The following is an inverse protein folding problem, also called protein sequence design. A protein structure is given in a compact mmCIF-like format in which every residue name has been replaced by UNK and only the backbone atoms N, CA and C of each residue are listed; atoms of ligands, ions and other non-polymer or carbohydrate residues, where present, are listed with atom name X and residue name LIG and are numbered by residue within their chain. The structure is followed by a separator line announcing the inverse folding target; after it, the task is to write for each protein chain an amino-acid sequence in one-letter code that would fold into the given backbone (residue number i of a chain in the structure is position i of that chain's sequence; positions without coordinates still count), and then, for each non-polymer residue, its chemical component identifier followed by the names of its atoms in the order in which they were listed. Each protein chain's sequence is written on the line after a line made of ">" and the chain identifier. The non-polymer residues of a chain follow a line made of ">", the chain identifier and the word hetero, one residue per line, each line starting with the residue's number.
data_IF_234891843570
#
_entry.id   IF_234891843570
#
_cell.length_a   1.000
_cell.length_b   1.000
_cell.length_c   1.000
_cell.angle_alpha   90.00
_cell.angle_beta   90.00
_cell.angle_gamma   90.00
#
_symmetry.space_group_name_H-M   'P 1'
#
loop_
_entity.id
_entity.type
_entity.pdbx_description
1 polymer ?
#
# COMPACT_ATOMS: atom_id res chain seq x y z
N UNK A 1 -15.35 7.81 -27.54
CA UNK A 1 -15.75 8.18 -25.79
C UNK A 1 -15.49 7.21 -25.34
N UNK A 2 -14.30 6.77 -25.24
CA UNK A 2 -14.02 5.41 -24.02
C UNK A 2 -15.24 5.99 -22.96
N UNK A 3 -15.89 5.41 -22.57
CA UNK A 3 -17.03 5.34 -21.10
C UNK A 3 -15.85 4.62 -20.21
N UNK A 4 -15.06 5.84 -19.10
CA UNK A 4 -14.38 4.99 -17.89
C UNK A 4 -15.61 4.82 -16.74
N UNK A 5 -16.52 3.95 -17.34
CA UNK A 5 -17.02 3.37 -15.93
C UNK A 5 -15.96 3.24 -15.17
N UNK A 6 -16.35 3.58 -13.72
CA UNK A 6 -15.01 3.55 -12.94
C UNK A 6 -14.52 2.18 -12.76
N UNK A 7 -13.75 1.44 -13.17
CA UNK A 7 -13.70 0.24 -13.35
C UNK A 7 -13.49 -0.24 -11.74
N UNK A 8 -14.35 -1.22 -11.10
CA UNK A 8 -14.04 -1.35 -9.82
C UNK A 8 -12.22 -2.27 -9.62
N UNK A 9 -11.54 -2.27 -8.55
CA UNK A 9 -10.33 -2.77 -8.74
C UNK A 9 -10.82 -4.29 -8.62
N UNK A 10 -9.73 -4.81 -9.70
CA UNK A 10 -9.37 -6.14 -9.89
C UNK A 10 -9.21 -7.01 -8.25
N UNK A 11 -8.59 -6.35 -7.88
CA UNK A 11 -8.26 -7.18 -6.36
C UNK A 11 -9.33 -6.92 -5.57
N UNK A 12 -10.41 -6.05 -5.78
CA UNK A 12 -12.04 -6.06 -5.17
C UNK A 12 -12.85 -7.49 -5.24
N UNK A 13 -12.32 -8.00 -6.56
CA UNK A 13 -13.17 -9.20 -6.69
C UNK A 13 -12.68 -10.44 -6.49
N UNK A 14 -13.77 -11.10 -5.63
CA UNK A 14 -12.97 -12.52 -4.77
C UNK A 14 -12.76 -13.36 -6.02
N UNK A 15 -11.69 -14.31 -5.62
CA UNK A 15 -11.02 -15.16 -6.37
C UNK A 15 -11.02 -16.69 -5.95
N UNK A 16 -10.92 -17.55 -6.14
CA UNK A 16 -10.52 -19.31 -6.05
C UNK A 16 -8.76 -18.87 -5.56
N UNK A 17 -8.36 -17.83 -6.60
CA UNK A 17 -6.65 -18.42 -5.89
C UNK A 17 -6.59 -16.85 -5.56
N UNK A 18 -5.19 -16.54 -4.89
CA UNK A 18 -4.93 -14.76 -4.92
C UNK A 18 -4.08 -14.54 -6.00
N UNK A 19 -4.45 -13.34 -6.17
CA UNK A 19 -3.72 -12.20 -6.83
C UNK A 19 -2.39 -12.56 -6.55
N UNK A 20 -1.03 -12.29 -7.37
CA UNK A 20 0.55 -12.52 -7.11
C UNK A 20 0.85 -11.24 -7.22
N UNK A 21 1.84 -11.08 -6.16
CA UNK A 21 2.39 -9.61 -5.44
C UNK A 21 3.59 -9.76 -6.10
N UNK A 22 4.11 -8.49 -6.39
CA UNK A 22 5.14 -8.43 -7.18
C UNK A 22 5.56 -7.12 -6.22
N UNK A 23 7.09 -7.09 -5.49
CA UNK A 23 7.91 -6.03 -4.98
C UNK A 23 9.17 -5.70 -5.41
N UNK A 24 8.87 -4.65 -6.81
CA UNK A 24 10.49 -4.31 -7.30
C UNK A 24 10.87 -2.85 -6.19
N UNK A 25 12.77 -3.25 -6.22
CA UNK A 25 13.08 -1.95 -5.32
C UNK A 25 14.32 -1.53 -6.47
N UNK A 26 14.72 -0.62 -5.96
CA UNK A 26 15.86 -0.02 -6.77
C UNK A 26 16.70 -1.30 -7.09
N UNK A 27 17.27 -2.26 -6.46
CA UNK A 27 18.41 -2.92 -6.27
C UNK A 27 17.81 -4.86 -6.51
N UNK A 28 15.98 -4.45 -6.69
CA UNK A 28 15.47 -5.67 -6.77
C UNK A 28 14.08 -5.71 -7.84
N UNK A 29 14.85 -7.41 -8.47
CA UNK A 29 14.20 -7.47 -9.92
C UNK A 29 12.74 -7.59 -9.84
N UNK A 30 12.39 -7.68 -8.43
CA UNK A 30 10.65 -8.12 -8.14
C UNK A 30 10.48 -9.23 -7.68
N UNK A 31 11.22 -10.29 -8.07
CA UNK A 31 10.70 -11.65 -8.08
C UNK A 31 10.78 -12.34 -6.85
N UNK A 32 9.65 -12.57 -5.70
CA UNK A 32 9.56 -13.53 -4.87
C UNK A 32 10.75 -14.36 -4.68
N UNK A 33 11.79 -14.51 -3.69
CA UNK A 33 12.89 -15.07 -3.20
C UNK A 33 11.88 -16.19 -3.00
N UNK A 34 12.37 -17.32 -2.91
CA UNK A 34 11.74 -18.66 -2.01
C UNK A 34 12.33 -18.76 -0.65
N UNK A 35 11.02 -18.84 0.15
CA UNK A 35 11.28 -18.37 1.75
C UNK A 35 11.59 -17.23 2.35
N UNK A 36 11.05 -16.06 1.09
CA UNK A 36 11.60 -14.41 1.84
C UNK A 36 10.31 -13.84 1.44
N UNK A 37 9.55 -13.36 2.77
CA UNK A 37 9.06 -12.31 2.25
C UNK A 37 9.18 -10.96 2.28
N UNK A 38 8.28 -9.77 1.64
CA UNK A 38 8.46 -8.76 1.39
C UNK A 38 9.05 -7.69 2.13
N UNK A 39 9.16 -8.15 3.42
CA UNK A 39 9.81 -7.63 4.62
C UNK A 39 11.02 -8.03 4.73
N UNK A 40 11.50 -8.93 4.14
CA UNK A 40 13.00 -9.21 4.19
C UNK A 40 13.48 -9.08 2.65
N UNK A 41 13.03 -8.47 1.71
CA UNK A 41 13.80 -8.13 0.49
C UNK A 41 13.74 -6.96 0.41
N UNK A 42 14.82 -5.97 -0.19
CA UNK A 42 15.33 -4.84 -0.83
C UNK A 42 14.00 -4.22 -1.42
N UNK A 43 13.26 -3.61 -1.45
CA UNK A 43 12.19 -3.93 -1.96
C UNK A 43 11.78 -1.91 -1.38
N UNK A 44 10.93 -1.30 -2.53
CA UNK A 44 10.43 0.26 -2.16
C UNK A 44 9.65 0.00 -1.57
N UNK A 45 8.38 -0.83 -1.11
CA UNK A 45 7.51 -0.96 0.05
C UNK A 45 8.24 -0.52 1.73
N UNK A 46 9.06 -1.88 1.73
CA UNK A 46 9.89 -1.93 3.11
C UNK A 46 10.78 -0.71 3.73
N UNK A 47 11.38 -0.08 2.09
CA UNK A 47 12.16 0.64 2.87
C UNK A 47 11.89 2.37 2.82
N UNK A 48 10.69 2.37 1.93
CA UNK A 48 9.87 3.43 2.70
C UNK A 48 9.22 3.52 3.78
N UNK A 49 8.75 2.34 4.48
CA UNK A 49 8.14 2.28 5.44
C UNK A 49 8.93 2.29 6.73
N UNK A 50 10.26 2.01 6.51
CA UNK A 50 11.29 1.38 7.45
C UNK A 50 11.93 3.11 8.00
N UNK A 51 12.28 3.95 6.26
CA UNK A 51 12.65 5.24 6.61
C UNK A 51 12.10 6.13 7.19
N UNK A 52 10.75 6.05 6.59
CA UNK A 52 9.72 7.08 7.14
C UNK A 52 8.96 6.68 9.01
N UNK A 53 8.84 5.28 9.39
CA UNK A 53 8.72 5.28 10.82
C UNK A 53 10.28 5.62 11.47
N UNK A 54 11.46 5.64 10.87
CA UNK A 54 12.68 6.04 11.54
C UNK A 54 12.42 7.58 11.85
N UNK A 55 11.96 8.27 10.95
CA UNK A 55 11.95 9.68 10.76
C UNK A 55 10.66 10.16 11.94
N UNK A 56 9.92 9.53 12.18
CA UNK A 56 8.91 9.74 13.01
C UNK A 56 9.47 9.14 14.71
N UNK A 57 10.47 8.88 14.64
CA UNK A 57 11.24 8.35 16.27
C UNK A 57 11.04 6.63 16.61
N UNK A 58 10.27 6.50 15.78
CA UNK A 58 9.38 4.59 16.01
C UNK A 58 10.78 4.06 16.01
N UNK A 59 9.59 3.23 17.55
CA UNK A 59 10.96 2.19 18.05
C UNK A 59 10.96 0.67 17.17
N UNK A 60 11.97 0.27 16.90
CA UNK A 60 12.29 -1.17 16.09
C UNK A 60 11.12 -2.04 16.31
N UNK A 61 10.42 -2.49 17.57
CA UNK A 61 9.35 -3.02 18.01
C UNK A 61 7.96 -2.30 16.96
N UNK A 62 7.70 -1.15 16.97
CA UNK A 62 6.93 -0.87 16.12
C UNK A 62 6.81 -0.77 14.77
N UNK A 63 8.11 -0.14 14.49
CA UNK A 63 8.49 -1.10 12.74
C UNK A 63 7.93 -2.32 12.76
N UNK A 64 8.63 -3.09 13.25
CA UNK A 64 7.83 -4.78 13.41
C UNK A 64 6.42 -4.88 12.96
N UNK A 65 5.73 -4.39 14.12
CA UNK A 65 3.96 -4.26 14.13
C UNK A 65 3.61 -3.88 13.12
N UNK A 66 4.28 -2.61 12.83
CA UNK A 66 3.80 -1.94 11.44
C UNK A 66 3.61 -2.98 10.27
N UNK A 67 5.10 -3.23 9.35
CA UNK A 67 5.12 -4.23 8.99
C UNK A 67 4.59 -5.58 9.10
N UNK A 68 4.13 -6.10 10.03
CA UNK A 68 3.27 -7.45 10.58
C UNK A 68 1.69 -7.19 10.05
N UNK A 69 1.31 -5.51 10.15
CA UNK A 69 -0.07 -5.53 9.79
C UNK A 69 0.09 -4.59 8.16
N UNK A 70 0.87 -4.68 7.40
CA UNK A 70 1.00 -4.33 6.46
C UNK A 70 0.79 -5.96 5.17
N UNK A 71 2.00 -7.03 6.01
CA UNK A 71 1.77 -8.12 5.32
C UNK A 71 0.11 -8.90 5.49
N UNK A 72 -0.77 -8.78 6.62
CA UNK A 72 -1.78 -9.21 6.64
C UNK A 72 -2.60 -8.53 5.62
N UNK A 73 -2.52 -7.02 5.44
CA UNK A 73 -2.99 -6.35 4.47
C UNK A 73 -2.96 -6.89 2.96
N UNK A 74 -1.52 -6.62 2.81
CA UNK A 74 -1.37 -7.87 1.23
C UNK A 74 -1.90 -8.59 0.73
N UNK A 75 -1.93 -9.79 2.48
CA UNK A 75 -2.80 -10.77 1.59
C UNK A 75 -4.12 -10.90 1.61
N UNK A 76 -4.92 -10.25 2.51
CA UNK A 76 -6.46 -9.71 2.47
C UNK A 76 -6.41 -9.36 1.49
N UNK A 77 -5.66 -8.80 0.40
CA UNK A 77 -6.04 -7.52 -0.64
C UNK A 77 -6.06 -9.07 -1.59
N UNK A 78 -4.97 -9.60 -1.59
CA UNK A 78 -4.60 -10.72 -2.71
C UNK A 78 -5.88 -11.60 -2.91
N UNK A 79 -6.65 -11.57 -1.81
CA UNK A 79 -7.78 -13.25 -1.55
C UNK A 79 -9.26 -12.06 -2.07
N UNK A 80 -9.07 -10.63 -2.20
CA UNK A 80 -10.48 -9.90 -2.83
C UNK A 80 -10.74 -9.32 -1.43
N UNK A 81 -10.55 -9.18 -0.73
CA UNK A 81 -10.84 -8.57 0.85
C UNK A 81 -10.49 -7.31 1.18
N UNK A 82 -10.91 -6.51 0.77
CA UNK A 82 -10.74 -4.91 0.43
C UNK A 82 -11.56 -4.25 1.64
N UNK A 83 -12.42 -4.51 2.39
CA UNK A 83 -13.03 -4.49 3.40
C UNK A 83 -12.71 -4.75 5.06
N UNK A 84 -12.46 -3.49 5.42
CA UNK A 84 -12.49 -3.75 7.03
C UNK A 84 -13.87 -3.35 7.81
N UNK A 85 -13.61 -4.43 8.98
CA UNK A 85 -15.18 -4.11 10.01
C UNK A 85 -13.78 -3.82 10.88
N UNK A 86 -14.52 -2.08 11.22
CA UNK A 86 -14.05 -1.47 12.41
C UNK A 86 -15.06 -2.24 13.76
N UNK A 87 -14.72 -2.20 14.91
CA UNK A 87 -14.97 -2.35 16.23
C UNK A 87 -16.23 -1.39 15.65
N UNK A 88 -17.81 -1.59 16.71
CA UNK A 88 -18.70 -0.93 16.84
C UNK A 88 -18.29 0.95 17.54
N UNK A 89 -17.45 1.10 18.15
CA UNK A 89 -17.15 2.09 18.66
C UNK A 89 -16.45 3.52 17.51
N UNK A 90 -15.94 2.64 16.37
CA UNK A 90 -14.94 3.22 15.89
C UNK A 90 -16.46 4.20 14.38
N UNK A 91 -16.58 5.26 14.81
CA UNK A 91 -17.34 5.85 13.94
C UNK A 91 -16.80 5.84 12.23
N UNK A 92 -17.11 5.41 11.11
CA UNK A 92 -16.44 5.14 9.74
C UNK A 92 -16.91 6.69 9.58
N UNK A 93 -15.99 7.56 9.37
CA UNK A 93 -16.07 8.76 8.85
C UNK A 93 -15.10 8.35 7.12
N UNK A 94 -16.06 7.97 6.46
CA UNK A 94 -15.86 7.14 5.40
C UNK A 94 -14.56 7.25 4.58
N UNK A 95 -14.14 6.16 4.65
CA UNK A 95 -12.77 6.43 4.21
C UNK A 95 -12.97 4.95 3.44
N UNK A 96 -12.95 4.55 2.04
CA UNK A 96 -12.56 3.22 1.35
C UNK A 96 -11.31 3.12 1.92
N UNK A 97 -11.59 2.33 2.40
CA UNK A 97 -10.27 1.02 2.74
C UNK A 97 -9.07 0.39 1.20
N UNK A 98 -9.59 1.01 0.71
CA UNK A 98 -8.84 0.93 -1.24
C UNK A 98 -9.43 2.35 -2.33
N UNK A 99 -8.88 2.22 -2.75
CA UNK A 99 -9.28 3.16 -4.00
C UNK A 99 -8.01 3.48 -5.20
N UNK A 100 -8.50 4.06 -6.23
CA UNK A 100 -7.87 4.49 -7.05
C UNK A 100 -7.53 6.09 -6.37
N UNK A 101 -5.89 6.43 -6.94
CA UNK A 101 -5.49 7.86 -6.57
C UNK A 101 -6.45 8.73 -7.33
N UNK A 102 -6.91 10.41 -7.08
CA UNK A 102 -7.13 11.17 -7.59
C UNK A 102 -6.34 11.78 -8.62
N UNK A 103 -5.35 11.82 -8.31
CA UNK A 103 -3.97 12.72 -8.80
C UNK A 103 -3.13 11.65 -10.09
N UNK A 104 -3.37 10.19 -10.19
CA UNK A 104 -3.27 9.23 -10.76
C UNK A 104 -3.85 8.36 -11.36
N UNK A 105 -5.08 8.15 -12.07
CA UNK A 105 -5.80 6.82 -11.29
C UNK A 105 -5.16 5.52 -11.41
N UNK A 106 -4.20 5.00 -12.69
CA UNK A 106 -3.82 3.96 -12.57
C UNK A 106 -2.97 3.45 -11.45
N UNK A 107 -2.67 4.47 -10.44
CA UNK A 107 -2.14 4.29 -9.18
C UNK A 107 -3.14 4.31 -8.11
N UNK A 108 -2.88 2.92 -7.60
CA UNK A 108 -4.14 2.55 -6.26
C UNK A 108 -3.51 2.57 -5.13
N UNK A 109 -4.68 2.49 -4.06
CA UNK A 109 -3.89 2.27 -2.63
C UNK A 109 -5.18 1.03 -1.64
N UNK A 110 -4.07 1.12 -1.13
CA UNK A 110 -4.72 0.03 0.43
C UNK A 110 -4.07 0.83 1.74
N UNK A 111 -5.37 1.02 2.26
CA UNK A 111 -5.24 1.51 4.01
C UNK A 111 -4.86 0.52 4.99
N UNK A 112 -3.42 0.55 5.97
CA UNK A 112 -3.61 -0.08 6.78
C UNK A 112 -4.76 0.36 7.83
N UNK A 113 -5.54 -0.67 8.89
CA UNK A 113 -6.65 -0.64 9.81
C UNK A 113 -6.01 1.15 10.74
N UNK A 114 -6.84 1.93 10.88
CA UNK A 114 -6.72 2.90 11.80
C UNK A 114 -7.33 2.62 13.42
N UNK A 115 -6.95 2.96 14.39
CA UNK A 115 -5.64 3.65 14.12
C UNK A 115 -4.14 3.15 14.91
N UNK A 116 -3.63 3.76 13.93
CA UNK A 116 -1.85 3.46 14.17
C UNK A 116 -0.96 3.96 14.66
N UNK A 117 -0.63 3.93 15.77
CA UNK A 117 0.45 4.69 16.17
C UNK A 117 1.65 4.23 16.39
N UNK A 118 2.81 5.18 15.31
CA UNK A 118 3.92 5.00 15.68
C UNK A 118 4.95 5.87 16.65
N UNK A 119 5.60 5.83 17.66
CA UNK A 119 5.82 6.40 18.52
C UNK A 119 4.40 7.16 19.25
N UNK A 120 4.76 8.55 19.52
CA UNK A 120 3.83 9.63 20.12
C UNK A 120 2.81 10.05 18.88
N UNK A 121 3.51 9.66 17.54
CA UNK A 121 2.09 10.33 16.27
C UNK A 121 1.38 9.07 15.91
N UNK A 122 0.03 9.63 15.41
CA UNK A 122 -1.07 9.22 15.39
C UNK A 122 -1.07 9.03 13.55
N UNK A 123 -1.16 8.11 12.91
CA UNK A 123 -0.86 7.74 11.86
C UNK A 123 -1.83 6.83 10.86
N UNK A 124 -1.89 7.79 9.76
CA UNK A 124 -2.42 6.62 8.56
C UNK A 124 -1.22 6.12 7.24
N UNK A 125 -1.57 4.87 7.15
CA UNK A 125 -0.16 4.10 6.43
C UNK A 125 -1.06 3.80 5.29
N UNK A 126 -0.62 4.03 4.06
CA UNK A 126 -1.27 3.64 2.63
C UNK A 126 -0.24 2.70 1.86
N UNK A 127 -0.37 1.63 1.43
CA UNK A 127 0.56 0.85 0.25
C UNK A 127 -0.11 1.62 -1.29
N UNK A 128 0.92 2.20 -1.86
CA UNK A 128 0.68 2.06 -3.62
C UNK A 128 0.65 1.20 -4.49
N UNK A 129 0.03 0.53 -4.91
CA UNK A 129 -0.30 0.03 -5.81
C UNK A 129 -0.51 0.40 -7.26
N UNK A 130 -0.05 -1.08 -8.65
CA UNK A 130 -0.70 -0.97 -9.75
C UNK A 130 -1.22 -2.40 -9.97
N UNK A 131 -2.41 -2.45 -10.71
CA UNK A 131 -2.74 -3.52 -11.51
C UNK A 131 -2.44 -3.99 -12.65
N UNK A 132 -1.48 -4.68 -13.31
CA UNK A 132 -1.24 -4.50 -14.63
C UNK A 132 -2.52 -5.35 -16.13
N UNK A 133 -2.31 -4.82 -16.86
CA UNK A 133 -3.93 -5.23 -17.16
C UNK A 133 -3.35 -6.85 -18.32
N UNK A 134 -4.54 -6.91 -17.92
CA UNK A 134 -4.69 -8.91 -18.54
C UNK A 134 -4.10 -9.93 -17.47
N UNK A 135 -3.41 -9.37 -15.94
CA UNK A 135 -2.79 -9.90 -15.25
C UNK A 135 -3.21 -10.49 -13.75
N UNK A 136 -3.38 -11.60 -12.97
CA UNK A 136 -3.58 -11.43 -12.04
C UNK A 136 -2.47 -11.51 -11.12
N UNK A 137 -1.49 -10.20 -11.56
CA UNK A 137 -0.21 -9.95 -10.83
C UNK A 137 -0.67 -8.29 -10.04
N UNK A 138 -0.32 -8.09 -8.76
CA UNK A 138 -0.54 -6.85 -8.17
C UNK A 138 1.06 -6.35 -7.54
N UNK A 139 1.34 -5.27 -8.18
CA UNK A 139 2.29 -4.53 -8.44
C UNK A 139 2.84 -3.39 -7.06
N UNK A 140 3.54 -3.95 -5.92
CA UNK A 140 4.01 -2.47 -4.85
C UNK A 140 4.75 -1.79 -5.75
N UNK A 141 4.35 -0.38 -5.45
CA UNK A 141 5.17 0.53 -5.73
C UNK A 141 5.60 1.53 -4.76
N UNK A 142 5.03 1.73 -3.10
CA UNK A 142 5.91 2.09 -2.24
C UNK A 142 4.92 2.12 -0.66
N UNK A 143 5.13 2.68 0.00
CA UNK A 143 4.10 2.72 1.31
C UNK A 143 4.39 4.38 1.84
N UNK A 144 3.34 4.56 2.06
CA UNK A 144 3.40 6.46 2.81
C UNK A 144 2.66 5.96 4.31
N UNK A 145 3.34 6.66 5.37
CA UNK A 145 3.33 6.55 6.65
C UNK A 145 2.74 8.54 6.73
N UNK A 146 1.30 8.45 7.14
CA UNK A 146 1.00 9.83 6.93
C UNK A 146 0.88 9.73 8.85
N UNK A 147 1.63 10.91 9.01
CA UNK A 147 1.14 11.38 10.37
C UNK A 147 -0.62 12.58 10.08
N UNK A 148 -1.21 12.29 11.27
CA UNK A 148 -2.55 12.68 10.62
C UNK A 148 -2.59 13.88 11.40
N UNK A 149 -1.85 14.54 11.96
CA UNK A 149 -1.49 16.03 12.23
C UNK A 149 -0.83 16.90 11.53
N UNK A 150 0.23 16.53 10.78
CA UNK A 150 1.51 17.11 10.48
C UNK A 150 1.35 16.80 8.86
N UNK A 151 0.70 15.62 8.24
CA UNK A 151 1.26 15.07 6.41
C UNK A 151 0.35 15.98 6.01
N UNK A 152 0.54 16.66 5.02
CA UNK A 152 -0.11 17.77 3.87
C UNK A 152 -0.43 16.80 2.75
N UNK A 153 -1.18 17.00 2.27
CA UNK A 153 -1.84 16.45 0.78
C UNK A 153 -0.59 16.86 -0.20
N UNK A 154 0.21 17.82 -0.41
CA UNK A 154 1.17 17.89 -1.13
C UNK A 154 2.23 16.90 -1.15
N UNK A 155 2.35 16.42 0.68
CA UNK A 155 3.46 15.56 0.51
C UNK A 155 2.94 14.19 -0.02
N UNK A 156 1.67 14.16 0.36
CA UNK A 156 0.82 13.03 -0.30
C UNK A 156 0.88 12.61 -1.90
N UNK A 157 0.70 14.06 -2.16
CA UNK A 157 0.69 14.32 -4.31
C UNK A 157 2.32 13.47 -4.56
N UNK A 158 3.02 14.77 -3.79
CA UNK A 158 4.72 14.27 -4.36
C UNK A 158 4.67 12.85 -3.71
N UNK A 159 4.37 11.86 -2.80
CA UNK A 159 5.17 10.57 -2.83
C UNK A 159 3.68 9.87 -3.79
N UNK A 160 2.77 9.96 -4.93
CA UNK A 160 1.80 9.58 -5.68
C UNK A 160 2.51 9.87 -7.11
N UNK A 161 3.19 10.78 -7.43
CA UNK A 161 4.27 11.34 -8.36
C UNK A 161 5.85 10.12 -8.41
N UNK A 162 6.28 9.70 -6.98
CA UNK A 162 7.41 8.68 -6.90
C UNK A 162 6.44 7.44 -7.28
N UNK A 163 5.32 7.30 -7.14
CA UNK A 163 5.13 5.90 -7.13
C UNK A 163 4.74 5.95 -8.91
N UNK A 164 4.36 6.97 -9.17
CA UNK A 164 4.27 6.99 -11.01
C UNK A 164 5.33 6.72 -11.74
N UNK A 165 6.77 7.52 -11.34
CA UNK A 165 8.22 7.38 -11.59
C UNK A 165 8.59 6.12 -11.44
N UNK A 166 8.29 5.01 -10.46
CA UNK A 166 8.55 3.38 -9.91
C UNK A 166 8.00 2.78 -10.90
N UNK A 167 6.39 3.09 -11.49
CA UNK A 167 5.75 2.44 -11.96
C UNK A 167 6.37 2.51 -13.69
N UNK A 168 6.73 3.52 -14.02
CA UNK A 168 7.49 3.27 -15.47
C UNK A 168 8.54 2.76 -15.38
N UNK A 169 9.31 2.55 -14.28
CA UNK A 169 9.91 2.00 -14.51
C UNK A 169 10.36 0.14 -14.73
N UNK A 170 9.01 -0.19 -14.21
CA UNK A 170 8.82 -1.85 -14.31
C UNK A 170 8.55 -2.19 -15.71
N UNK A 171 7.12 -1.05 -15.77
CA UNK A 171 6.50 -1.50 -17.66
C UNK A 171 7.02 -0.99 -18.91
N UNK A 172 8.47 -0.52 -19.01
CA UNK A 172 9.37 -0.14 -19.63
C UNK A 172 10.30 -1.82 -20.02
#
# INVERSE_FOLDING_TARGET
>A
MISHQHAELRVATPTNEPYEWRHPGDHFNGKIMPNRGWRDMDCWLREDLRSQAASLGAQRFKTVSLLAEVDKLLTRASSGELSQKFPDDVAPSSPKDSGRTALIPDIMFLRVPEPFYLAAHRCRIRVYYVEPDATRLLVSLGGLVKDVDTTTSDEQNTFIRQCDARKETILR
#
